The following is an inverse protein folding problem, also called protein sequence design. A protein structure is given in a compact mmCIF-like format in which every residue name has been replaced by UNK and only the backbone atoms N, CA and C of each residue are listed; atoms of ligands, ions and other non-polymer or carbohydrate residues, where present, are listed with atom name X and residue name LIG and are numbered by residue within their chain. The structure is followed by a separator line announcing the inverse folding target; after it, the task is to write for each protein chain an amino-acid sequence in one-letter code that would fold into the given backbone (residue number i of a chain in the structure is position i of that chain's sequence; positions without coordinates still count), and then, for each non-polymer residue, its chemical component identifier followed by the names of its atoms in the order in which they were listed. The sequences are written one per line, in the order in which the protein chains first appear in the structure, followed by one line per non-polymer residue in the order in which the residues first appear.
data_IF_353942224337
#
_entry.id   IF_353942224337
#
_cell.length_a   1.000
_cell.length_b   1.000
_cell.length_c   1.000
_cell.angle_alpha   90.00
_cell.angle_beta   90.00
_cell.angle_gamma   90.00
#
_symmetry.space_group_name_H-M   'P 1'
#
loop_
_entity.id
_entity.type
_entity.pdbx_description
1 polymer ?
#
# COMPACT_ATOMS: atom_id res chain seq x y z
N UNK A 1 22.59 -2.85 3.27
CA UNK A 1 21.55 -4.21 2.96
C UNK A 1 21.61 -4.21 1.45
N UNK A 2 21.08 -5.42 0.77
CA UNK A 2 20.63 -5.93 -0.75
C UNK A 2 19.06 -5.77 -0.62
N UNK A 3 18.49 -4.82 -1.06
CA UNK A 3 16.72 -4.95 -0.38
C UNK A 3 15.85 -5.41 -2.00
N UNK A 4 14.92 -5.97 -2.02
CA UNK A 4 14.08 -6.16 -2.99
C UNK A 4 12.69 -5.58 -3.15
N UNK A 5 12.48 -4.97 -3.51
CA UNK A 5 11.32 -3.68 -3.53
C UNK A 5 10.08 -4.52 -4.61
N UNK A 6 9.36 -5.14 -4.65
CA UNK A 6 7.86 -5.69 -5.41
C UNK A 6 6.83 -4.56 -5.58
N UNK A 7 6.51 -3.90 -6.92
CA UNK A 7 5.90 -3.09 -6.90
C UNK A 7 6.93 -1.46 -6.87
N UNK A 8 7.68 -1.50 -7.09
CA UNK A 8 8.58 -0.34 -6.78
C UNK A 8 8.37 0.74 -8.16
N UNK A 9 7.81 0.71 -8.96
CA UNK A 9 6.94 1.73 -10.18
C UNK A 9 5.40 2.05 -9.61
N UNK A 10 5.62 1.49 -8.04
CA UNK A 10 4.02 2.12 -7.96
C UNK A 10 3.93 3.21 -6.73
N UNK A 11 3.45 3.75 -6.31
CA UNK A 11 3.16 4.62 -5.46
C UNK A 11 3.44 4.82 -3.88
N UNK A 12 3.76 3.28 -3.01
CA UNK A 12 4.24 3.08 -2.02
C UNK A 12 5.54 2.68 -2.27
N UNK A 13 5.87 2.08 -3.14
CA UNK A 13 7.09 1.52 -3.98
C UNK A 13 8.13 2.32 -4.27
N UNK A 14 7.77 3.78 -5.02
CA UNK A 14 8.25 4.77 -5.43
C UNK A 14 9.22 5.76 -4.32
N UNK A 15 7.95 5.84 -3.05
CA UNK A 15 8.82 6.31 -2.05
C UNK A 15 9.48 5.82 -0.92
N UNK A 16 9.24 4.69 -0.82
CA UNK A 16 10.01 3.73 -0.03
C UNK A 16 11.48 3.45 -0.60
N UNK A 17 11.26 3.39 -2.32
CA UNK A 17 12.62 2.89 -2.85
C UNK A 17 14.00 4.28 -2.43
N UNK A 18 13.35 5.76 -2.75
CA UNK A 18 13.70 7.17 -2.37
C UNK A 18 14.57 6.94 -1.20
N UNK A 19 13.70 6.42 -0.02
CA UNK A 19 13.97 6.91 1.22
C UNK A 19 14.86 5.26 1.51
N UNK A 20 15.11 4.04 0.78
CA UNK A 20 16.03 3.01 1.13
C UNK A 20 17.68 3.51 0.66
N UNK A 21 17.43 4.09 -0.99
CA UNK A 21 18.40 4.72 -1.51
C UNK A 21 19.66 5.72 -0.28
N UNK A 22 18.41 6.51 0.23
CA UNK A 22 19.30 7.91 0.81
C UNK A 22 19.88 7.18 2.22
N UNK A 23 19.22 6.09 2.55
CA UNK A 23 20.17 5.44 3.92
C UNK A 23 20.86 4.64 3.32
N UNK A 24 21.64 4.29 1.86
CA UNK A 24 22.41 3.96 1.41
C UNK A 24 22.65 2.54 1.39
N UNK A 25 21.21 1.99 1.19
CA UNK A 25 20.90 0.73 0.66
C UNK A 25 20.82 0.35 -0.95
N UNK A 26 21.36 -0.79 -1.39
CA UNK A 26 21.17 -1.01 -2.56
C UNK A 26 19.89 -1.70 -2.92
N UNK A 27 19.28 -1.25 -3.36
CA UNK A 27 17.84 -1.49 -3.75
C UNK A 27 17.34 -1.89 -5.15
N UNK A 28 16.85 -3.18 -5.51
CA UNK A 28 16.29 -3.61 -6.69
C UNK A 28 14.75 -3.52 -6.63
N UNK A 29 14.07 -3.48 -8.05
CA UNK A 29 12.32 -3.10 -8.43
C UNK A 29 12.21 -4.14 -8.80
N UNK A 30 11.16 -5.00 -8.60
CA UNK A 30 10.79 -5.81 -9.46
C UNK A 30 9.02 -5.41 -9.93
N UNK A 31 8.90 -5.22 -11.13
CA UNK A 31 7.70 -4.53 -11.13
C UNK A 31 7.05 -4.77 -12.45
N UNK A 32 5.74 -5.00 -12.90
CA UNK A 32 5.17 -5.32 -14.24
C UNK A 32 4.64 -4.20 -14.95
N UNK A 33 4.75 -3.15 -14.27
CA UNK A 33 4.16 -1.88 -14.78
C UNK A 33 2.94 -1.50 -15.11
N UNK A 34 2.21 -2.56 -14.44
CA UNK A 34 0.44 -3.21 -14.94
C UNK A 34 -0.47 -1.34 -14.23
N UNK A 35 -0.18 -1.03 -12.98
CA UNK A 35 -0.34 -0.11 -12.26
C UNK A 35 0.70 1.35 -12.00
N UNK A 36 1.95 0.57 -11.75
CA UNK A 36 3.06 1.52 -11.90
C UNK A 36 3.46 2.00 -13.02
N UNK A 37 3.96 3.14 -12.96
CA UNK A 37 4.56 4.46 -13.79
C UNK A 37 6.20 4.28 -14.13
N UNK A 38 6.40 3.85 -15.18
CA UNK A 38 7.86 4.42 -15.49
C UNK A 38 8.72 5.33 -15.10
N UNK A 39 8.09 6.65 -15.15
CA UNK A 39 8.23 7.95 -14.90
C UNK A 39 8.21 7.83 -13.43
N UNK A 40 8.06 6.76 -12.45
CA UNK A 40 8.38 6.71 -11.16
C UNK A 40 9.65 6.23 -10.63
N UNK A 41 10.17 5.68 -11.90
CA UNK A 41 11.81 5.06 -11.35
C UNK A 41 12.50 5.52 -10.84
N UNK A 42 13.13 5.66 -9.92
CA UNK A 42 14.11 5.99 -9.06
C UNK A 42 15.40 6.02 -9.54
N UNK A 43 16.19 6.90 -9.71
CA UNK A 43 18.10 6.55 -9.70
C UNK A 43 18.40 6.22 -8.74
N UNK A 44 19.24 4.96 -9.03
CA UNK A 44 20.21 3.98 -8.30
C UNK A 44 19.63 3.05 -7.95
N UNK A 45 18.36 3.10 -7.81
CA UNK A 45 17.85 2.27 -8.25
C UNK A 45 17.56 0.37 -9.51
N UNK A 46 17.82 -0.30 -9.06
CA UNK A 46 17.88 -1.49 -10.44
C UNK A 46 16.59 -1.92 -10.62
N UNK A 47 15.73 -1.40 -12.02
CA UNK A 47 14.39 -2.13 -11.78
C UNK A 47 14.66 -3.65 -13.03
N UNK A 48 13.70 -4.12 -12.42
CA UNK A 48 13.46 -5.46 -13.58
C UNK A 48 11.91 -5.65 -13.45
N UNK A 49 11.81 -5.52 -15.49
CA UNK A 49 10.22 -5.82 -15.70
C UNK A 49 9.85 -6.95 -15.73
N UNK A 50 8.55 -7.65 -14.78
CA UNK A 50 8.41 -8.69 -14.41
C UNK A 50 7.02 -8.85 -13.81
N UNK A 51 6.92 -10.07 -13.41
CA UNK A 51 5.42 -10.45 -12.91
C UNK A 51 6.08 -11.63 -11.56
N UNK A 52 5.75 -10.94 -10.27
CA UNK A 52 5.66 -11.30 -9.28
C UNK A 52 4.85 -13.19 -9.07
N UNK A 53 3.98 -13.52 -10.22
CA UNK A 53 3.90 -14.89 -10.25
C UNK A 53 4.60 -15.61 -11.22
N UNK A 54 5.54 -15.02 -11.68
CA UNK A 54 6.50 -16.26 -12.43
C UNK A 54 7.90 -15.48 -12.17
N UNK A 55 7.71 -15.55 -10.55
CA UNK A 55 9.16 -15.06 -9.94
C UNK A 55 10.10 -16.17 -9.61
N UNK A 56 9.51 -16.75 -9.48
CA UNK A 56 10.74 -18.43 -9.67
C UNK A 56 11.31 -18.75 -10.84
N UNK A 57 11.23 -18.03 -12.42
CA UNK A 57 12.12 -17.51 -13.37
C UNK A 57 13.64 -16.84 -13.33
N UNK A 58 13.64 -16.24 -12.27
CA UNK A 58 14.07 -14.59 -11.71
C UNK A 58 14.60 -15.50 -10.23
N UNK A 59 14.93 -16.75 -9.44
CA UNK A 59 15.05 -16.77 -8.41
C UNK A 59 16.74 -16.91 -8.23
N UNK A 60 17.80 -16.95 -9.57
CA UNK A 60 19.21 -17.01 -9.08
C UNK A 60 19.60 -15.55 -9.16
N UNK A 61 18.82 -14.35 -10.08
CA UNK A 61 18.98 -12.85 -9.91
C UNK A 61 18.80 -12.04 -8.20
N UNK A 62 17.86 -13.51 -7.50
CA UNK A 62 17.23 -11.91 -6.54
C UNK A 62 17.73 -13.07 -4.77
N UNK A 63 18.71 -14.52 -5.50
CA UNK A 63 18.69 -15.45 -4.11
C UNK A 63 19.64 -14.73 -2.85
N UNK A 64 20.64 -13.82 -2.97
CA UNK A 64 21.13 -13.24 -2.02
C UNK A 64 20.66 -11.88 -1.57
N UNK A 65 19.35 -11.66 -1.59
CA UNK A 65 19.49 -10.20 -1.23
C UNK A 65 18.60 -10.62 0.58
N UNK A 66 19.11 -9.50 1.25
CA UNK A 66 18.64 -9.58 2.60
C UNK A 66 17.21 -9.46 3.28
N UNK A 67 16.67 -8.57 2.64
CA UNK A 67 14.90 -8.35 2.97
C UNK A 67 14.33 -8.64 1.40
N UNK A 68 13.03 -8.30 1.36
CA UNK A 68 12.33 -8.57 0.60
C UNK A 68 11.23 -7.45 1.27
N UNK A 69 10.37 -5.97 0.58
CA UNK A 69 9.57 -5.60 0.94
C UNK A 69 8.08 -6.09 -0.61
N UNK A 70 7.11 -6.34 0.05
CA UNK A 70 6.31 -7.24 -0.94
C UNK A 70 5.18 -5.59 -1.37
N UNK A 71 5.50 -4.82 -2.23
CA UNK A 71 4.40 -3.76 -2.32
C UNK A 71 3.60 -4.08 -3.08
N UNK A 72 3.78 -5.09 -4.71
CA UNK A 72 3.22 -5.28 -5.63
C UNK A 72 2.05 -6.06 -5.17
N UNK A 73 0.92 -5.26 -5.63
CA UNK A 73 -0.57 -5.40 -5.60
C UNK A 73 -1.44 -4.83 -6.41
N UNK A 74 -2.13 -5.25 -6.78
CA UNK A 74 -4.00 -4.40 -7.42
C UNK A 74 -4.72 -3.96 -6.54
N UNK A 75 -4.59 -2.43 -5.86
CA UNK A 75 -5.61 -1.60 -5.05
C UNK A 75 -6.90 -1.14 -5.89
N UNK A 76 -7.58 -1.04 -4.87
CA UNK A 76 -9.02 -0.47 -4.98
C UNK A 76 -10.26 -1.63 -5.50
N UNK A 77 -11.69 -1.44 -5.26
CA UNK A 77 -12.60 -1.90 -4.54
C UNK A 77 -13.26 -1.97 -5.75
N UNK A 78 -13.79 -0.77 -6.88
CA UNK A 78 -14.88 -0.97 -7.55
C UNK A 78 -13.77 -1.97 -8.73
N UNK A 79 -13.08 -1.33 -9.56
CA UNK A 79 -12.41 -2.12 -10.23
C UNK A 79 -12.24 -4.06 -9.46
N UNK A 80 -12.40 -4.34 -8.37
CA UNK A 80 -12.08 -5.64 -8.21
C UNK A 80 -13.08 -6.37 -8.44
N UNK A 81 -14.50 -5.70 -8.72
CA UNK A 81 -15.55 -6.26 -9.11
C UNK A 81 -15.81 -6.65 -10.73
N UNK A 82 -15.21 -5.78 -11.56
CA UNK A 82 -15.03 -6.21 -12.73
C UNK A 82 -13.88 -7.36 -13.00
N UNK A 83 -13.17 -7.38 -12.18
CA UNK A 83 -11.59 -8.40 -12.89
C UNK A 83 -11.55 -9.11 -11.70
N UNK A 84 -12.15 -10.22 -10.91
CA UNK A 84 -12.13 -10.89 -9.92
C UNK A 84 -10.60 -11.66 -9.69
N UNK A 85 -10.76 -12.10 -10.96
CA UNK A 85 -9.54 -13.10 -10.90
C UNK A 85 -8.46 -12.61 -11.03
N UNK A 86 -8.10 -11.43 -11.70
CA UNK A 86 -6.70 -10.80 -11.82
C UNK A 86 -6.24 -10.30 -10.42
N UNK A 87 -7.61 -9.94 -9.31
CA UNK A 87 -6.59 -9.80 -7.96
C UNK A 87 -6.77 -10.80 -7.10
N UNK A 88 -7.57 -12.05 -7.76
CA UNK A 88 -6.93 -13.06 -6.70
C UNK A 88 -5.28 -13.61 -7.02
N UNK A 89 -4.93 -13.09 -8.39
CA UNK A 89 -3.65 -14.20 -9.12
C UNK A 89 -2.80 -13.12 -8.63
N UNK A 90 -3.02 -11.82 -8.51
CA UNK A 90 -1.86 -10.93 -8.35
C UNK A 90 -1.72 -10.68 -6.82
N UNK A 91 -2.63 -10.68 -5.93
CA UNK A 91 -2.93 -10.33 -4.61
C UNK A 91 -2.47 -11.70 -3.58
N UNK A 92 -3.27 -13.15 -4.57
CA UNK A 92 -2.71 -14.32 -3.32
C UNK A 92 -2.03 -15.21 -4.19
N UNK A 93 -2.09 -15.33 -5.34
CA UNK A 93 -1.26 -16.05 -6.54
C UNK A 93 0.07 -15.90 -5.92
N UNK A 94 0.44 -14.25 -6.32
CA UNK A 94 1.46 -13.24 -6.68
C UNK A 94 2.25 -13.34 -5.11
N UNK A 95 1.33 -13.03 -4.01
CA UNK A 95 2.09 -13.49 -2.67
C UNK A 95 2.83 -14.75 -2.31
N UNK A 96 1.96 -15.82 -2.91
CA UNK A 96 2.25 -16.99 -2.38
C UNK A 96 3.45 -16.99 -3.28
N UNK A 97 3.61 -16.88 -4.50
CA UNK A 97 5.27 -17.36 -4.84
C UNK A 97 5.97 -16.50 -4.61
N UNK A 98 5.71 -15.44 -4.08
CA UNK A 98 6.64 -14.45 -2.39
C UNK A 98 7.09 -15.37 -1.42
N UNK A 99 5.98 -15.64 -1.01
CA UNK A 99 6.47 -16.23 0.21
C UNK A 99 7.60 -18.04 0.11
N UNK A 100 7.28 -18.53 -1.05
CA UNK A 100 8.15 -19.40 -1.38
C UNK A 100 8.99 -19.14 -1.96
N UNK A 101 9.41 -17.82 -2.54
CA UNK A 101 10.90 -17.57 -2.84
C UNK A 101 11.89 -17.09 -1.56
N UNK A 102 10.87 -16.52 -0.52
CA UNK A 102 11.52 -16.10 0.94
C UNK A 102 12.25 -17.36 1.87
N UNK A 103 11.13 -18.71 1.70
CA UNK A 103 11.33 -19.35 2.50
C UNK A 103 12.53 -20.60 1.80
N UNK A 104 12.52 -20.36 0.73
CA UNK A 104 13.59 -20.60 -0.20
C UNK A 104 14.91 -20.02 0.00
N UNK A 105 15.07 -18.98 0.27
CA UNK A 105 16.28 -18.34 0.04
C UNK A 105 16.37 -17.81 1.76
N UNK A 106 15.49 -18.21 2.63
CA UNK A 106 15.47 -17.82 4.04
C UNK A 106 16.06 -16.14 4.50
N UNK A 107 14.88 -15.44 3.39
CA UNK A 107 14.55 -14.17 2.95
C UNK A 107 13.38 -13.19 3.64
N UNK A 108 13.92 -11.98 4.82
CA UNK A 108 12.41 -11.95 5.07
C UNK A 108 11.81 -11.34 4.42
N UNK A 109 10.30 -10.79 4.87
CA UNK A 109 9.44 -10.66 4.34
C UNK A 109 8.47 -9.63 5.23
N UNK A 110 8.45 -8.12 4.42
CA UNK A 110 7.69 -6.94 4.63
C UNK A 110 6.78 -6.79 4.01
N UNK A 111 4.91 -7.37 4.28
CA UNK A 111 4.05 -7.35 3.39
C UNK A 111 3.41 -5.66 3.29
N UNK A 112 2.97 -5.66 1.88
CA UNK A 112 1.86 -4.45 2.52
C UNK A 112 0.38 -4.93 2.72
N UNK A 113 -0.33 -4.95 3.56
CA UNK A 113 -1.63 -5.05 3.78
C UNK A 113 -2.62 -4.48 3.97
N UNK A 114 -3.85 -4.63 4.16
CA UNK A 114 -4.67 -3.63 4.03
C UNK A 114 -5.58 -3.61 4.94
N UNK A 115 -6.16 -2.45 5.98
CA UNK A 115 -7.27 -1.68 6.61
C UNK A 115 -8.46 -2.41 6.29
N UNK A 116 -8.74 -2.67 4.83
CA UNK A 116 -10.17 -3.35 4.62
C UNK A 116 -10.33 -4.61 4.98
N UNK A 117 -9.42 -5.56 5.52
CA UNK A 117 -9.71 -6.88 6.24
C UNK A 117 -11.06 -6.10 7.60
N UNK A 118 -10.67 -4.84 8.03
CA UNK A 118 -12.02 -5.05 9.10
C UNK A 118 -12.80 -4.17 8.60
N UNK A 119 -13.37 -4.00 7.47
CA UNK A 119 -14.89 -3.86 6.71
C UNK A 119 -15.35 -5.17 6.76
N UNK A 120 -14.54 -6.80 6.61
CA UNK A 120 -15.66 -7.54 6.30
C UNK A 120 -14.63 -8.25 4.74
N UNK A 121 -14.22 -9.23 5.35
CA UNK A 121 -13.42 -10.35 4.28
C UNK A 121 -14.23 -10.09 2.96
N UNK A 122 -15.68 -10.70 2.90
CA UNK A 122 -16.46 -10.69 2.13
C UNK A 122 -17.02 -10.05 0.92
N UNK A 123 -16.49 -8.73 1.46
CA UNK A 123 -17.35 -7.35 0.85
C UNK A 123 -17.12 -7.07 0.13
N UNK A 124 -16.21 -7.28 -1.02
CA UNK A 124 -15.41 -7.55 -2.29
C UNK A 124 -14.32 -8.12 -2.37
N UNK A 125 -13.85 -8.31 -3.91
CA UNK A 125 -12.54 -9.46 -4.43
C UNK A 125 -11.45 -8.64 -3.72
N UNK A 126 -11.17 -7.39 -3.61
CA UNK A 126 -9.65 -6.52 -3.28
C UNK A 126 -9.89 -7.19 -1.64
N UNK A 127 -10.71 -6.65 -0.68
CA UNK A 127 -10.34 -7.65 0.47
C UNK A 127 -10.13 -8.90 0.94
N UNK A 128 -10.98 -9.92 -0.42
CA UNK A 128 -11.03 -11.11 0.23
C UNK A 128 -9.34 -11.74 -0.54
N UNK A 129 -8.70 -10.71 -1.70
CA UNK A 129 -8.01 -11.38 -1.98
C UNK A 129 -6.41 -10.76 -1.13
N UNK A 130 -6.51 -10.18 -0.74
CA UNK A 130 -5.58 -9.27 0.61
C UNK A 130 -5.54 -9.72 1.33
N UNK A 131 -6.68 -10.74 2.46
CA UNK A 131 -6.94 -10.88 3.48
C UNK A 131 -6.52 -12.74 2.67
N UNK A 132 -6.35 -13.32 1.93
CA UNK A 132 -5.80 -14.84 1.80
C UNK A 132 -4.21 -14.34 1.27
N UNK A 133 -3.86 -13.15 0.73
CA UNK A 133 -2.73 -13.07 1.27
C UNK A 133 -2.22 -12.81 2.77
N UNK A 134 -2.53 -12.83 3.40
CA UNK A 134 -2.31 -12.49 4.89
C UNK A 134 -2.11 -13.95 5.45
N UNK A 135 -3.20 -14.43 5.28
CA UNK A 135 -3.54 -15.78 5.86
C UNK A 135 -2.60 -16.96 5.40
N UNK A 136 -1.50 -16.69 3.91
CA UNK A 136 -0.67 -17.84 3.52
C UNK A 136 0.58 -17.13 4.14
N UNK A 137 0.80 -16.09 4.34
CA UNK A 137 1.98 -15.62 5.10
C UNK A 137 1.50 -16.00 6.53
N UNK A 138 0.91 -15.97 7.10
CA UNK A 138 0.68 -16.64 8.62
C UNK A 138 0.66 -17.87 8.78
N UNK A 139 0.05 -18.19 8.21
CA UNK A 139 0.41 -20.01 7.96
C UNK A 139 1.79 -20.49 7.71
N UNK A 140 2.64 -19.83 6.71
CA UNK A 140 4.30 -19.87 6.44
C UNK A 140 4.65 -19.50 7.89
N UNK A 141 4.64 -18.35 8.55
CA UNK A 141 5.02 -18.31 10.15
C UNK A 141 5.18 -19.44 10.91
N UNK A 142 3.97 -19.69 11.17
CA UNK A 142 3.51 -20.74 11.79
C UNK A 142 4.32 -22.00 11.88
N UNK A 143 4.15 -22.49 10.71
CA UNK A 143 4.44 -23.67 10.32
C UNK A 143 5.59 -24.14 9.43
N UNK A 144 6.46 -22.98 8.79
CA UNK A 144 7.40 -23.09 8.03
C UNK A 144 8.29 -22.46 8.06
N UNK A 145 8.60 -21.45 9.50
CA UNK A 145 9.66 -20.58 9.55
C UNK A 145 9.54 -19.26 8.62
N UNK A 146 8.99 -18.72 7.78
CA UNK A 146 8.86 -17.61 7.34
C UNK A 146 8.90 -16.35 8.47
N UNK A 147 9.98 -15.92 8.37
CA UNK A 147 10.41 -14.39 8.76
C UNK A 147 9.70 -13.66 7.79
N UNK A 148 8.58 -13.08 8.58
CA UNK A 148 7.66 -12.08 8.01
C UNK A 148 6.70 -11.23 8.85
N UNK A 149 6.40 -9.45 8.30
CA UNK A 149 5.54 -8.50 8.96
C UNK A 149 4.74 -8.42 8.07
N UNK A 150 3.34 -8.10 8.65
CA UNK A 150 2.41 -7.47 7.62
C UNK A 150 2.11 -6.28 7.96
N UNK A 151 2.15 -4.90 7.30
CA UNK A 151 1.90 -3.87 7.43
C UNK A 151 0.63 -3.47 6.82
N UNK A 152 -0.41 -3.17 7.24
CA UNK A 152 -1.71 -2.80 7.15
C UNK A 152 -1.62 -1.09 7.00
N UNK A 153 -1.95 -1.10 5.61
CA UNK A 153 -1.97 0.02 5.34
C UNK A 153 -3.34 1.45 5.17
N UNK A 154 -3.80 2.52 5.98
CA UNK A 154 -4.77 2.95 6.09
C UNK A 154 -4.92 4.09 5.10
N UNK A 155 -5.73 4.01 3.94
CA UNK A 155 -5.95 5.24 2.70
C UNK A 155 -5.11 6.58 2.62
N UNK A 156 -3.76 5.85 2.10
CA UNK A 156 -2.60 6.31 2.48
C UNK A 156 -2.36 7.73 0.95
N UNK A 157 -2.32 8.88 1.85
CA UNK A 157 -2.03 10.10 0.54
C UNK A 157 -0.47 10.62 0.69
N UNK A 158 -0.41 11.40 -0.68
CA UNK A 158 0.90 12.09 -0.40
C UNK A 158 1.76 12.30 -1.78
N UNK A 159 2.63 12.35 -2.31
CA UNK A 159 3.81 12.43 -2.91
C UNK A 159 3.54 11.20 -4.38
N UNK A 160 3.84 11.06 -5.37
CA UNK A 160 4.29 10.00 -6.14
C UNK A 160 2.80 9.12 -6.05
N UNK A 161 1.61 9.38 -5.75
CA UNK A 161 0.31 9.13 -5.86
C UNK A 161 -0.56 9.41 -7.00
N UNK A 162 -1.16 8.00 -7.83
CA UNK A 162 -1.74 8.22 -8.87
C UNK A 162 -2.98 9.59 -8.73
N UNK A 163 -3.10 9.81 -10.14
CA UNK A 163 -3.78 11.17 -9.89
C UNK A 163 -4.78 11.15 -11.07
N UNK A 164 -4.67 10.32 -11.89
CA UNK A 164 -5.51 9.50 -13.01
C UNK A 164 -6.12 7.89 -13.41
N UNK A 165 -7.02 8.04 -13.71
CA UNK A 165 -7.40 6.51 -13.62
C UNK A 165 -8.11 5.48 -12.92
N UNK A 166 -8.37 4.31 -12.69
CA UNK A 166 -9.13 3.96 -12.31
C UNK A 166 -8.65 3.31 -11.07
N UNK A 167 -7.62 3.51 -10.72
CA UNK A 167 -6.47 3.33 -9.42
C UNK A 167 -6.27 4.54 -8.55
N UNK A 168 -6.68 5.99 -8.70
CA UNK A 168 -6.60 6.97 -8.01
C UNK A 168 -7.27 6.55 -6.55
N UNK A 169 -6.55 7.54 -6.01
CA UNK A 169 -7.31 7.52 -4.04
C UNK A 169 -8.03 8.85 -4.36
N UNK A 170 -9.27 8.97 -3.23
CA UNK A 170 -9.95 10.32 -3.54
C UNK A 170 -8.76 11.98 -3.36
N UNK A 171 -7.60 11.41 -2.31
CA UNK A 171 -6.81 12.78 -2.52
C UNK A 171 -6.07 13.34 -3.69
N UNK A 172 -5.83 12.03 -4.86
CA UNK A 172 -5.44 11.92 -5.62
C UNK A 172 -6.05 12.43 -6.85
N UNK A 173 -7.38 12.38 -7.18
CA UNK A 173 -8.03 12.54 -7.78
C UNK A 173 -8.78 14.08 -7.95
N UNK A 174 -8.69 14.26 -6.84
CA UNK A 174 -9.30 15.74 -6.14
C UNK A 174 -7.86 16.84 -6.74
N UNK A 175 -7.07 16.32 -6.34
CA UNK A 175 -5.92 17.54 -6.75
C UNK A 175 -5.22 17.37 -8.54
N UNK A 176 -6.14 16.18 -9.34
CA UNK A 176 -5.92 16.24 -10.99
C UNK A 176 -7.66 16.96 -10.81
N UNK A 177 -8.89 16.91 -9.92
CA UNK A 177 -10.13 18.05 -10.82
C UNK A 177 -9.53 19.47 -10.71
N UNK A 178 -8.79 19.58 -9.69
CA UNK A 178 -8.92 20.90 -9.42
C UNK A 178 -7.80 22.05 -10.42
N UNK A 179 -6.52 20.96 -10.59
CA UNK A 179 -5.79 21.37 -11.85
C UNK A 179 -5.89 21.25 -12.98
N UNK A 180 -7.33 20.80 -13.42
CA UNK A 180 -7.71 20.27 -14.71
C UNK A 180 -9.00 21.48 -14.86
N UNK A 181 -9.74 22.08 -13.48
CA UNK A 181 -11.30 22.84 -13.40
C UNK A 181 -12.08 21.88 -13.91
N UNK A 182 -11.90 20.37 -13.10
CA UNK A 182 -12.77 19.57 -13.11
C UNK A 182 -13.67 19.66 -12.11
N UNK A 183 -15.20 19.10 -11.93
CA UNK A 183 -15.47 19.49 -10.83
C UNK A 183 -15.67 17.92 -10.41
N UNK A 184 -15.42 17.86 -8.62
CA UNK A 184 -15.13 17.31 -7.91
C UNK A 184 -16.65 16.19 -7.60
N UNK A 185 -16.29 15.15 -6.97
CA UNK A 185 -17.55 14.55 -6.63
C UNK A 185 -17.33 13.21 -5.87
N UNK A 186 -18.16 13.61 -4.65
CA UNK A 186 -18.53 12.91 -3.51
C UNK A 186 -19.66 11.76 -3.74
N UNK A 187 -19.57 10.41 -3.73
CA UNK A 187 -20.31 9.40 -3.68
C UNK A 187 -21.19 8.98 -2.70
N UNK A 188 -22.56 8.69 -2.20
CA UNK A 188 -23.37 8.92 -1.36
C UNK A 188 -23.48 10.31 -0.47
N UNK A 189 -23.62 10.18 1.02
CA UNK A 189 -23.98 11.52 1.72
C UNK A 189 -22.62 12.41 2.11
N UNK A 190 -21.38 11.98 1.81
CA UNK A 190 -20.31 12.47 2.35
C UNK A 190 -19.60 12.45 3.87
N UNK A 191 -20.23 11.60 4.86
CA UNK A 191 -20.44 11.17 5.44
C UNK A 191 -19.19 10.05 6.29
N UNK A 192 -18.77 9.42 5.14
CA UNK A 192 -18.31 8.23 5.53
C UNK A 192 -16.39 9.05 5.47
N UNK A 193 -16.40 7.97 6.88
CA UNK A 193 -15.42 8.64 7.29
C UNK A 193 -13.64 7.41 7.21
N UNK A 194 -12.63 8.51 6.98
CA UNK A 194 -11.15 7.30 6.85
C UNK A 194 -10.66 8.01 7.72
N UNK A 195 -9.35 7.21 7.45
CA UNK A 195 -8.06 7.34 8.45
C UNK A 195 -6.87 7.44 7.22
N UNK A 196 -6.70 8.42 6.87
CA UNK A 196 -5.52 9.05 6.12
C UNK A 196 -4.38 9.24 6.74
N UNK A 197 -3.45 8.53 6.21
CA UNK A 197 -1.90 8.60 6.50
C UNK A 197 -1.53 8.76 5.67
N UNK A 198 -0.03 9.72 5.63
CA UNK A 198 0.49 10.18 4.57
C UNK A 198 1.82 9.27 4.33
N UNK A 199 1.96 9.08 2.86
CA UNK A 199 2.69 7.94 2.41
C UNK A 199 4.47 8.31 3.12
N UNK A 200 5.42 9.27 3.94
CA UNK A 200 6.49 9.31 4.41
C UNK A 200 6.18 8.58 5.91
N UNK A 201 4.60 9.05 6.37
CA UNK A 201 4.68 8.41 8.18
C UNK A 201 4.86 6.88 7.81
N UNK A 202 3.67 6.18 6.72
CA UNK A 202 3.81 4.88 6.34
C UNK A 202 5.17 4.23 5.56
N UNK A 203 6.00 5.12 5.28
CA UNK A 203 7.63 4.77 4.85
C UNK A 203 8.27 4.33 6.23
N UNK A 204 7.82 5.51 6.93
CA UNK A 204 9.00 5.45 8.19
C UNK A 204 8.61 4.01 9.13
N UNK A 205 7.04 4.15 9.04
CA UNK A 205 6.73 2.35 10.02
C UNK A 205 7.59 1.72 9.31
N UNK A 206 7.88 1.06 7.76
CA UNK A 206 8.36 0.10 6.63
C UNK A 206 10.08 0.19 7.24
N UNK A 207 10.75 1.19 7.61
CA UNK A 207 12.02 1.00 7.77
C UNK A 207 11.98 0.71 9.35
N UNK A 208 11.21 1.58 10.42
CA UNK A 208 11.30 0.42 11.74
C UNK A 208 11.06 -0.75 11.56
N UNK A 209 10.34 -1.38 10.95
CA UNK A 209 10.39 -3.01 10.84
C UNK A 209 11.50 -3.26 10.68
N UNK A 210 12.19 -3.09 9.65
CA UNK A 210 13.49 -3.59 8.82
C UNK A 210 14.59 -3.48 10.15
N UNK A 211 14.76 -2.17 10.44
CA UNK A 211 15.83 -1.43 11.26
C UNK A 211 15.70 -2.16 13.00
N UNK A 212 14.44 -2.88 13.65
CA UNK A 212 14.36 -3.56 14.53
C UNK A 212 14.05 -4.88 14.11
N UNK A 213 14.09 -5.16 12.94
CA UNK A 213 13.69 -6.57 12.90
C UNK A 213 12.52 -7.68 13.54
N UNK A 214 11.65 -6.60 13.51
CA UNK A 214 10.45 -6.70 14.05
C UNK A 214 9.76 -7.85 13.03
N UNK A 215 10.30 -9.10 13.01
CA UNK A 215 9.49 -10.27 12.29
C UNK A 215 8.10 -11.04 12.87
N UNK A 216 6.99 -11.43 12.39
CA UNK A 216 6.46 -12.54 13.51
C UNK A 216 5.04 -11.48 13.59
N UNK A 217 5.12 -9.88 13.63
CA UNK A 217 3.72 -8.94 13.85
C UNK A 217 2.77 -8.49 12.59
N UNK A 218 2.03 -8.25 12.98
CA UNK A 218 0.88 -7.51 12.29
C UNK A 218 0.61 -6.17 13.19
N UNK A 219 1.37 -5.28 11.77
CA UNK A 219 1.13 -3.57 12.34
C UNK A 219 0.05 -2.81 11.64
N UNK A 220 -1.03 -2.20 12.36
CA UNK A 220 -2.14 -1.32 11.49
C UNK A 220 -1.65 -0.12 11.40
N UNK A 221 -1.13 0.42 10.29
CA UNK A 221 -0.79 1.73 10.17
C UNK A 221 -1.39 2.79 9.88
N UNK A 222 -2.10 3.29 10.67
CA UNK A 222 -3.39 4.33 10.75
C UNK A 222 -2.72 4.98 11.80
N UNK A 223 -3.32 6.94 11.55
CA UNK A 223 -2.92 7.37 12.27
C UNK A 223 -3.87 7.56 13.69
N UNK A 224 -5.05 6.88 13.69
CA UNK A 224 -5.73 6.93 14.96
C UNK A 224 -6.57 8.31 14.60
N UNK A 225 -6.78 8.74 13.44
CA UNK A 225 -7.76 10.24 13.29
C UNK A 225 -8.34 9.79 11.81
N UNK A 226 -9.49 10.12 12.15
CA UNK A 226 -10.01 10.18 10.36
C UNK A 226 -11.00 11.09 10.37
N UNK A 227 -11.45 11.28 9.24
CA UNK A 227 -11.90 12.64 8.21
C UNK A 227 -13.14 12.00 7.56
N UNK A 228 -14.73 12.71 7.68
CA UNK A 228 -15.41 12.18 6.66
C UNK A 228 -14.57 13.04 5.30
N UNK A 229 -15.86 12.65 4.43
CA UNK A 229 -15.64 12.97 2.67
C UNK A 229 -15.23 14.47 2.83
N UNK A 230 -17.08 14.58 3.28
CA UNK A 230 -17.31 16.34 3.67
C UNK A 230 -16.06 17.36 4.24
N UNK A 231 -15.59 16.97 5.57
CA UNK A 231 -14.25 17.09 5.85
C UNK A 231 -13.18 17.58 5.50
N UNK A 232 -13.19 16.56 4.49
CA UNK A 232 -11.92 16.52 3.15
C UNK A 232 -12.51 17.96 2.09
N UNK A 233 -13.22 17.79 1.66
CA UNK A 233 -13.93 18.79 0.88
C UNK A 233 -13.79 19.67 1.55
N UNK A 234 -13.79 20.61 2.72
CA UNK A 234 -13.94 21.74 3.27
C UNK A 234 -12.26 21.92 3.25
N UNK A 235 -11.45 21.03 3.61
CA UNK A 235 -9.95 21.38 3.66
C UNK A 235 -9.20 21.70 2.04
N UNK A 236 -9.83 20.88 1.00
CA UNK A 236 -9.81 21.53 -0.66
C UNK A 236 -10.20 22.87 -0.92
N UNK A 237 -11.14 23.76 0.04
CA UNK A 237 -11.99 24.66 -0.28
C UNK A 237 -12.68 24.83 -1.70
N UNK A 238 -13.78 22.79 -1.60
CA UNK A 238 -14.39 22.46 -2.70
C UNK A 238 -16.22 22.43 -2.86
N UNK A 239 -16.89 23.14 -3.55
CA UNK A 239 -18.18 23.03 -3.14
C UNK A 239 -18.19 21.20 -4.21
N UNK A 240 -18.99 20.24 -3.84
CA UNK A 240 -18.40 19.12 -4.53
C UNK A 240 -20.15 18.58 -5.17
N UNK A 241 -20.35 18.16 -5.92
CA UNK A 241 -21.40 17.09 -6.80
C UNK A 241 -21.56 15.95 -5.83
N UNK A 242 -22.90 15.79 -5.65
CA UNK A 242 -23.10 14.26 -4.89
C UNK A 242 -23.82 13.39 -5.92
N UNK A 243 -23.03 11.92 -5.82
CA UNK A 243 -23.51 10.83 -6.50
C UNK A 243 -24.00 9.90 -6.12
N UNK A 244 -24.53 8.86 -6.25
CA UNK A 244 -24.99 7.72 -6.02
C UNK A 244 -23.99 6.86 -5.30
N UNK A 245 -23.88 6.07 -3.53
CA UNK A 245 -23.29 5.38 -3.49
C UNK A 245 -22.86 4.91 -4.11
N UNK A 246 -21.17 4.34 -3.68
CA UNK A 246 -20.81 2.97 -4.52
C UNK A 246 -20.41 1.67 -3.27
N UNK A 247 -21.52 0.64 -4.07
CA UNK A 247 -21.30 -0.47 -3.74
C UNK A 247 -19.60 -1.09 -3.24
N UNK A 248 -19.83 -1.59 -2.15
CA UNK A 248 -18.14 -2.17 -1.20
C UNK A 248 -17.36 -1.43 -0.87
N UNK A 249 -18.00 -0.17 -0.46
CA UNK A 249 -16.68 0.43 0.20
C UNK A 249 -17.18 0.28 1.92
N UNK A 250 -16.59 0.86 2.63
CA UNK A 250 -16.83 0.89 4.16
C UNK A 250 -17.48 2.76 4.51
N UNK A 251 -18.00 2.08 5.50
CA UNK A 251 -18.79 3.73 6.01
C UNK A 251 -17.71 4.17 6.83
N UNK A 252 -16.91 3.75 7.69
CA UNK A 252 -15.97 4.30 8.35
C UNK A 252 -14.76 3.36 8.61
N UNK A 253 -13.49 3.82 8.62
CA UNK A 253 -12.19 3.47 8.74
C UNK A 253 -11.77 4.32 10.12
N UNK A 254 -10.87 3.45 11.09
CA UNK A 254 -10.65 3.84 12.06
C UNK A 254 -9.26 3.09 12.76
N UNK A 255 -7.95 3.38 12.66
CA UNK A 255 -7.24 2.66 13.08
C UNK A 255 -7.17 2.69 14.97
N UNK A 256 -7.42 1.46 15.46
CA UNK A 256 -7.88 1.35 17.06
C UNK A 256 -6.32 0.96 17.79
N UNK A 257 -5.97 -0.04 16.75
CA UNK A 257 -4.55 -0.64 17.37
C UNK A 257 -3.31 0.50 17.62
N UNK A 258 -2.70 0.00 18.77
CA UNK A 258 -1.66 1.03 19.25
C UNK A 258 0.14 0.03 19.10
N UNK A 259 -0.24 -0.83 18.54
CA UNK A 259 1.04 -2.11 18.33
C UNK A 259 2.45 -1.41 17.70
N UNK A 260 2.28 -0.80 16.44
CA UNK A 260 2.97 0.22 15.90
C UNK A 260 4.05 1.04 16.75
N UNK A 261 3.23 1.91 17.66
CA UNK A 261 3.48 2.45 18.49
C UNK A 261 4.20 1.98 19.62
N UNK A 262 3.78 0.85 20.56
CA UNK A 262 4.59 0.15 21.32
C UNK A 262 5.61 -0.34 20.71
N UNK A 263 5.19 -1.05 19.71
CA UNK A 263 6.37 -2.17 19.17
C UNK A 263 7.62 -1.39 18.12
N UNK A 264 6.99 -0.57 17.67
CA UNK A 264 8.02 0.10 16.64
C UNK A 264 8.89 1.75 16.92
N UNK A 265 7.41 1.79 18.15
CA UNK A 265 7.80 3.61 18.87
C UNK A 265 7.54 4.49 17.56
N UNK A 266 6.54 3.76 16.64
CA UNK A 266 6.05 4.39 15.36
C UNK A 266 5.11 6.10 15.57
N UNK A 267 5.45 7.10 15.25
CA UNK A 267 4.14 8.12 15.84
C UNK A 267 4.02 8.81 14.44
N UNK A 268 2.99 8.81 13.30
CA UNK A 268 2.75 9.16 12.20
C UNK A 268 2.10 10.56 12.88
N UNK A 269 3.05 12.21 12.01
CA UNK A 269 2.95 13.12 12.51
C UNK A 269 2.19 14.12 11.59
N UNK A 270 1.68 13.40 10.18
CA UNK A 270 2.03 14.21 8.95
C UNK A 270 0.23 14.63 9.18
N UNK A 271 0.05 15.86 9.13
CA UNK A 271 -1.39 16.36 8.97
C UNK A 271 -2.28 16.30 7.33
N UNK A 272 -3.49 15.85 7.25
CA UNK A 272 -3.78 15.91 5.39
C UNK A 272 -4.45 17.44 5.30
N UNK A 273 -4.35 17.76 5.94
CA UNK A 273 -5.06 19.30 6.00
C UNK A 273 -3.47 20.60 5.85
N UNK A 274 -2.46 20.17 6.56
CA UNK A 274 -1.17 20.42 6.21
C UNK A 274 -0.89 20.53 4.52
N UNK A 275 -0.49 18.78 4.32
CA UNK A 275 -0.65 18.46 2.96
C UNK A 275 -1.45 19.08 1.66
N UNK A 276 -2.36 19.30 1.91
CA UNK A 276 -3.06 19.84 0.95
C UNK A 276 -3.21 21.31 1.01
N UNK A 277 -2.89 22.06 2.05
CA UNK A 277 -2.44 23.55 2.25
C UNK A 277 -1.14 23.88 1.26
N UNK A 278 -0.16 22.94 1.12
CA UNK A 278 1.31 23.00 0.33
C UNK A 278 1.16 22.74 -0.87
N UNK A 279 0.11 22.42 -1.58
CA UNK A 279 -0.59 22.23 -2.58
C UNK A 279 -0.19 22.99 -4.05
N UNK A 280 -0.79 24.03 -2.97
CA UNK A 280 -0.75 25.52 -4.22
C UNK A 280 -0.06 26.44 -3.46
#
# INVERSE_FOLDING_TARGET
MKILVTGGAGFVGTNLIKRLLKEGHQVHSLDNYSTGLKTNEVEGCKYWSGNILTISTMYNVFQDFNLVYHMAAIARIGPSFQRPSQYIDTNFNGTYEMVKFCIRYNIPLIYAGSSSKHSGRFKNPYTFSKDLGEDIITLYQKHFGLLASIARFYNVYGPNQLLQGGYTTLIGRWINNLQNDIQCEIYGDGEQRRDFTHIDDIVDALILIMEKQKYGYEFELGRSKNHSVNEVAEMFGITPIYKEPKIGEARDTLNTDHSAKIVLEWNPTRELKDYIKGLW
#
